data_IF_183988455319
#
_entry.id   IF_183988455319
#
_cell.length_a   1.000
_cell.length_b   1.000
_cell.length_c   1.000
_cell.angle_alpha   90.00
_cell.angle_beta   90.00
_cell.angle_gamma   90.00
#
_symmetry.space_group_name_H-M   'P 1'
#
loop_
_entity.id
_entity.type
_entity.pdbx_description
1 polymer ?
#
# COMPACT_ATOMS: atom_id res chain seq x y z
N UNK A 1 -16.96 -10.78 -22.41
CA UNK A 1 -15.64 -11.90 -22.37
C UNK A 1 -15.59 -11.91 -21.11
N UNK A 2 -14.68 -13.06 -20.06
CA UNK A 2 -14.64 -12.91 -19.03
C UNK A 2 -13.17 -13.47 -18.60
N UNK A 3 -12.70 -12.56 -17.49
CA UNK A 3 -11.15 -12.77 -17.22
C UNK A 3 -11.24 -13.11 -15.76
N UNK A 4 -10.51 -14.26 -15.50
CA UNK A 4 -10.33 -14.65 -13.69
C UNK A 4 -9.48 -12.89 -13.35
N UNK A 5 -9.91 -12.84 -11.82
CA UNK A 5 -8.72 -11.83 -11.15
C UNK A 5 -7.52 -12.26 -10.83
N UNK A 6 -6.78 -11.62 -10.41
CA UNK A 6 -5.32 -12.05 -10.60
C UNK A 6 -4.85 -12.76 -8.78
N UNK A 7 -5.87 -13.08 -8.03
CA UNK A 7 -5.76 -13.55 -7.08
C UNK A 7 -6.19 -15.49 -7.60
N UNK A 8 -6.58 -15.29 -8.39
CA UNK A 8 -6.96 -16.95 -8.60
C UNK A 8 -5.48 -17.47 -8.88
N UNK A 9 -4.69 -16.71 -9.88
CA UNK A 9 -3.27 -17.00 -10.11
C UNK A 9 -2.39 -17.33 -9.51
N UNK A 10 -2.24 -16.23 -8.19
CA UNK A 10 -1.36 -16.60 -7.23
C UNK A 10 -2.08 -17.77 -6.25
N UNK A 11 -2.85 -17.68 -5.91
CA UNK A 11 -3.79 -18.99 -4.95
C UNK A 11 -3.20 -20.60 -5.78
N UNK A 12 -3.56 -20.51 -7.07
CA UNK A 12 -3.13 -21.53 -7.97
C UNK A 12 -1.42 -22.16 -7.78
N UNK A 13 -0.65 -20.63 -7.45
CA UNK A 13 0.70 -20.77 -7.64
C UNK A 13 1.34 -21.04 -9.34
N UNK A 14 0.64 -20.07 -10.54
CA UNK A 14 0.77 -20.32 -12.14
C UNK A 14 0.73 -19.09 -12.24
N UNK A 15 1.36 -18.94 -13.34
CA UNK A 15 1.95 -17.39 -14.26
C UNK A 15 0.51 -16.75 -14.47
N UNK A 16 0.79 -15.64 -14.16
CA UNK A 16 -0.33 -14.60 -15.04
C UNK A 16 -0.68 -14.47 -16.20
N UNK A 17 -1.11 -14.27 -17.22
CA UNK A 17 -1.29 -14.01 -18.29
C UNK A 17 -0.58 -12.89 -18.74
N UNK A 18 -0.28 -13.16 -20.28
CA UNK A 18 0.44 -11.84 -20.25
C UNK A 18 -0.44 -10.48 -20.76
N UNK A 19 0.42 -9.26 -20.69
CA UNK A 19 -0.33 -7.71 -20.49
C UNK A 19 -1.55 -7.38 -21.91
N UNK A 20 -1.50 -8.18 -22.99
CA UNK A 20 -2.45 -7.98 -24.34
C UNK A 20 -3.08 -8.99 -23.90
N UNK A 21 -3.19 -10.33 -22.72
CA UNK A 21 -4.56 -10.27 -22.25
C UNK A 21 -5.82 -10.10 -21.85
N UNK A 22 -5.41 -9.16 -21.21
CA UNK A 22 -6.26 -7.99 -20.36
C UNK A 22 -6.77 -6.99 -21.20
N UNK A 23 -6.71 -6.76 -22.46
CA UNK A 23 -6.95 -5.83 -23.57
C UNK A 23 -7.02 -4.13 -23.09
N UNK A 24 -5.48 -3.95 -22.25
CA UNK A 24 -6.11 -2.55 -22.36
C UNK A 24 -6.16 -2.10 -21.14
N UNK A 25 -6.31 -3.04 -19.55
CA UNK A 25 -6.52 -3.23 -18.55
C UNK A 25 -7.73 -2.27 -17.94
N UNK A 26 -8.79 -2.42 -18.77
CA UNK A 26 -10.00 -1.63 -18.32
C UNK A 26 -10.85 -2.21 -17.11
N UNK A 27 -10.24 -3.69 -16.59
CA UNK A 27 -10.95 -3.95 -15.39
C UNK A 27 -9.74 -3.91 -14.14
N UNK A 28 -8.83 -3.09 -14.34
CA UNK A 28 -7.58 -2.77 -13.58
C UNK A 28 -8.30 -2.74 -12.03
N UNK A 29 -9.53 -2.18 -11.50
CA UNK A 29 -10.36 -1.73 -10.66
C UNK A 29 -10.79 -3.01 -9.58
N UNK A 30 -11.26 -4.15 -10.68
CA UNK A 30 -11.85 -5.28 -9.92
C UNK A 30 -10.88 -6.95 -9.73
N UNK A 31 -9.81 -6.27 -9.38
CA UNK A 31 -8.67 -6.96 -9.17
C UNK A 31 -7.94 -7.53 -10.61
N UNK A 32 -8.37 -7.57 -11.70
CA UNK A 32 -7.82 -8.08 -13.09
C UNK A 32 -6.91 -7.35 -14.01
N UNK A 33 -5.45 -8.01 -13.70
CA UNK A 33 -4.53 -7.78 -14.44
C UNK A 33 -3.76 -6.49 -13.79
N UNK A 34 -4.15 -6.36 -12.70
CA UNK A 34 -3.08 -5.68 -11.84
C UNK A 34 -1.61 -5.74 -11.09
N UNK A 35 -1.62 -6.91 -11.39
CA UNK A 35 0.05 -7.86 -10.92
C UNK A 35 0.72 -7.02 -12.48
N UNK A 36 0.27 -7.33 -13.81
CA UNK A 36 0.42 -7.14 -14.87
C UNK A 36 1.07 -5.54 -15.14
N UNK A 37 0.15 -4.72 -14.96
CA UNK A 37 -0.05 -3.50 -15.02
C UNK A 37 0.96 -2.84 -14.26
N UNK A 38 1.31 -3.25 -12.74
CA UNK A 38 2.23 -2.94 -12.02
C UNK A 38 3.56 -3.23 -12.37
N UNK A 39 3.82 -4.43 -12.91
CA UNK A 39 4.84 -4.83 -13.63
C UNK A 39 5.01 -3.91 -14.52
N UNK A 40 4.49 -3.36 -15.34
CA UNK A 40 4.39 -2.78 -16.88
C UNK A 40 4.98 -1.44 -16.38
N UNK A 41 4.53 -0.78 -15.50
CA UNK A 41 4.89 0.45 -14.70
C UNK A 41 6.17 0.60 -14.35
N UNK A 42 6.55 -0.76 -13.53
CA UNK A 42 8.03 -0.74 -12.80
C UNK A 42 9.09 -0.98 -14.04
N UNK A 43 8.67 -1.92 -14.67
CA UNK A 43 10.05 -1.93 -15.94
C UNK A 43 9.71 -1.02 -16.90
N UNK A 44 8.76 -0.11 -16.36
CA UNK A 44 8.83 1.84 -17.52
C UNK A 44 8.06 1.23 -18.99
N UNK A 45 7.61 0.33 -19.00
CA UNK A 45 6.83 0.45 -20.38
C UNK A 45 5.70 1.14 -20.59
N UNK A 46 4.89 1.76 -19.00
CA UNK A 46 3.80 2.75 -18.75
C UNK A 46 4.74 4.19 -18.08
N UNK A 47 4.47 5.38 -19.14
CA UNK A 47 4.84 6.29 -18.29
C UNK A 47 4.08 7.00 -17.38
N UNK A 48 2.57 6.96 -17.28
CA UNK A 48 1.94 7.07 -16.62
C UNK A 48 1.27 6.05 -15.54
N UNK A 49 0.91 6.10 -14.25
CA UNK A 49 0.29 5.43 -13.86
C UNK A 49 -0.92 5.08 -14.50
N UNK A 50 -1.31 3.33 -14.52
CA UNK A 50 -2.92 2.97 -14.65
C UNK A 50 -3.57 3.69 -13.08
N UNK A 51 -4.23 4.89 -13.09
CA UNK A 51 -4.58 4.76 -11.78
C UNK A 51 -6.36 5.38 -12.13
N UNK A 52 -6.56 4.38 -10.61
CA UNK A 52 -8.24 4.30 -11.06
C UNK A 52 -8.46 5.53 -11.48
N UNK A 53 -10.18 4.93 -12.39
CA UNK A 53 -10.94 5.73 -12.92
C UNK A 53 -11.32 6.37 -12.28
N UNK A 54 -11.43 7.64 -11.94
CA UNK A 54 -12.41 8.59 -11.08
C UNK A 54 -13.82 7.72 -11.55
N UNK A 55 -14.24 7.03 -10.35
CA UNK A 55 -15.63 6.23 -10.44
C UNK A 55 -16.55 6.13 -9.41
N UNK A 56 -17.35 5.67 -9.18
CA UNK A 56 -18.28 5.62 -8.19
C UNK A 56 -18.31 4.46 -6.79
N UNK A 57 -17.33 3.75 -7.24
CA UNK A 57 -16.38 3.05 -6.49
C UNK A 57 -14.97 3.26 -5.71
N UNK A 58 -14.85 4.90 -5.89
CA UNK A 58 -13.99 5.57 -4.58
C UNK A 58 -14.15 5.29 -3.41
N UNK A 59 -13.24 5.15 -2.87
CA UNK A 59 -13.30 4.46 -1.14
C UNK A 59 -14.43 5.64 -0.66
N UNK A 60 -15.13 4.98 -0.01
CA UNK A 60 -16.06 5.53 0.95
C UNK A 60 -15.60 5.27 2.30
N UNK A 61 -15.86 6.33 3.54
CA UNK A 61 -15.07 6.25 4.33
C UNK A 61 -15.79 5.37 5.27
N UNK A 62 -14.61 4.22 5.48
CA UNK A 62 -14.77 2.71 6.68
C UNK A 62 -15.58 3.83 7.64
N UNK A 63 -16.64 2.46 7.75
CA UNK A 63 -17.50 2.76 9.24
C UNK A 63 -16.83 2.42 9.94
N UNK A 64 -16.93 3.75 11.46
CA UNK A 64 -16.31 3.88 12.69
C UNK A 64 -15.84 2.50 13.35
N UNK A 65 -15.05 2.96 13.74
CA UNK A 65 -14.87 1.15 15.31
C UNK A 65 -15.71 0.60 15.43
N UNK A 66 -16.87 1.87 15.85
CA UNK A 66 -18.35 1.35 16.35
C UNK A 66 -19.32 0.68 15.48
N UNK A 67 -19.43 0.56 14.00
CA UNK A 67 -19.71 0.08 13.31
C UNK A 67 -21.00 0.63 12.80
N UNK A 68 -21.96 -0.11 11.98
CA UNK A 68 -23.35 0.21 11.44
C UNK A 68 -24.31 0.62 12.60
N UNK A 69 -23.96 1.13 14.04
CA UNK A 69 -24.80 1.49 15.03
C UNK A 69 -24.50 3.19 14.93
N UNK A 70 -23.35 3.68 14.69
CA UNK A 70 -23.08 4.87 15.16
C UNK A 70 -24.17 5.92 15.00
N UNK A 71 -25.15 6.75 15.57
CA UNK A 71 -26.00 7.30 15.55
C UNK A 71 -25.74 8.59 14.07
N UNK A 72 -26.54 8.44 13.38
CA UNK A 72 -26.17 9.08 12.56
C UNK A 72 -26.90 10.66 12.48
N UNK A 73 -25.64 11.92 12.67
CA UNK A 73 -26.26 13.00 12.90
C UNK A 73 -26.66 13.48 10.88
N UNK A 74 -27.97 13.81 11.15
CA UNK A 74 -27.84 14.14 9.86
C UNK A 74 -27.74 15.26 9.31
N UNK A 75 -26.82 16.52 9.97
CA UNK A 75 -26.72 17.54 9.74
C UNK A 75 -25.30 17.88 9.29
N UNK A 76 -24.40 16.91 9.41
CA UNK A 76 -23.05 16.57 8.50
C UNK A 76 -22.83 16.65 7.17
N UNK A 77 -24.03 17.14 6.54
CA UNK A 77 -23.86 17.41 4.89
C UNK A 77 -23.81 18.72 4.42
N UNK A 78 -24.08 19.73 5.87
CA UNK A 78 -24.23 21.14 5.57
C UNK A 78 -23.12 21.58 5.29
N UNK A 79 -22.19 22.05 4.69
CA UNK A 79 -20.83 22.34 4.56
C UNK A 79 -20.60 24.05 5.65
N UNK A 80 -20.87 23.72 6.78
CA UNK A 80 -20.25 24.93 8.11
C UNK A 80 -19.03 24.34 9.04
N UNK A 81 -18.11 24.71 8.23
CA UNK A 81 -16.39 24.00 8.60
C UNK A 81 -16.34 25.32 10.00
N UNK A 82 -16.41 24.49 11.03
CA UNK A 82 -15.87 25.30 12.40
C UNK A 82 -14.39 25.45 12.73
N UNK A 83 -13.63 25.86 12.51
CA UNK A 83 -12.65 26.15 13.02
C UNK A 83 -12.06 26.49 14.17
N UNK A 84 -11.54 25.44 15.03
CA UNK A 84 -11.49 25.46 16.63
C UNK A 84 -10.02 24.82 16.32
N UNK A 85 -9.07 25.35 16.58
CA UNK A 85 -7.26 25.09 17.09
C UNK A 85 -7.36 24.52 18.53
N UNK A 86 -6.64 23.46 18.36
CA UNK A 86 -5.62 23.11 19.70
C UNK A 86 -4.37 23.48 19.23
N UNK A 87 -3.33 24.10 19.70
CA UNK A 87 -2.09 24.47 20.10
C UNK A 87 -1.76 23.11 21.10
N UNK A 88 -0.58 22.42 20.46
CA UNK A 88 -0.29 21.25 21.67
C UNK A 88 1.40 21.70 21.45
N UNK A 89 2.27 21.78 22.45
CA UNK A 89 3.87 22.11 22.12
C UNK A 89 4.24 21.38 22.67
N UNK A 90 4.56 19.95 21.74
CA UNK A 90 5.47 18.69 21.68
C UNK A 90 6.71 19.00 21.25
N UNK A 91 7.38 18.93 22.15
CA UNK A 91 9.13 18.83 22.48
C UNK A 91 9.53 17.93 20.50
N UNK A 92 10.32 18.99 20.50
CA UNK A 92 10.61 17.85 18.65
C UNK A 92 11.35 16.57 19.03
N UNK A 93 11.37 15.69 18.88
CA UNK A 93 11.80 14.26 18.99
C UNK A 93 12.45 14.57 17.59
N UNK A 94 13.81 14.49 17.56
CA UNK A 94 14.67 14.38 16.53
C UNK A 94 14.66 13.07 15.94
N UNK A 95 13.45 12.79 15.33
CA UNK A 95 13.42 11.53 14.21
C UNK A 95 14.42 11.76 13.34
N UNK A 96 15.56 10.82 13.41
CA UNK A 96 17.13 10.45 12.04
C UNK A 96 16.09 9.50 11.06
N UNK A 97 16.14 11.03 10.02
CA UNK A 97 15.64 10.14 8.41
C UNK A 97 16.61 9.35 8.49
N UNK A 98 16.47 8.28 7.85
CA UNK A 98 17.55 7.87 7.01
C UNK A 98 17.97 8.29 5.74
N UNK A 99 19.50 7.61 5.69
CA UNK A 99 20.40 8.99 4.71
C UNK A 99 19.19 7.96 3.45
N UNK A 100 19.71 8.89 2.21
CA UNK A 100 18.83 8.18 0.60
C UNK A 100 19.08 6.85 0.27
N UNK A 101 20.92 6.56 0.61
CA UNK A 101 21.26 5.12 0.30
C UNK A 101 20.96 4.13 1.43
N UNK A 102 20.46 4.36 2.59
CA UNK A 102 20.04 3.21 3.32
C UNK A 102 19.43 2.26 2.68
N UNK A 103 19.77 0.97 3.19
CA UNK A 103 18.99 -0.19 3.15
C UNK A 103 17.30 -0.23 3.10
N UNK A 104 16.64 -0.55 1.97
CA UNK A 104 15.28 -0.37 1.55
C UNK A 104 14.56 -1.56 2.16
N UNK A 105 13.37 -1.57 2.98
CA UNK A 105 12.81 -2.76 3.11
C UNK A 105 11.20 -2.16 2.19
N UNK A 106 10.60 -3.02 1.38
CA UNK A 106 9.31 -2.62 0.58
C UNK A 106 8.98 -3.54 1.73
N UNK A 107 7.91 -3.08 2.22
CA UNK A 107 6.28 -3.34 2.81
C UNK A 107 5.12 -3.95 1.86
N UNK A 108 5.04 -5.13 2.57
CA UNK A 108 3.71 -5.85 1.32
C UNK A 108 2.82 -6.65 1.81
N UNK A 109 2.18 -7.44 1.88
CA UNK A 109 0.94 -8.61 2.15
C UNK A 109 1.37 -9.53 1.48
N UNK A 110 1.51 -10.74 1.83
CA UNK A 110 2.19 -12.24 1.07
C UNK A 110 1.62 -12.04 -0.41
N UNK A 111 0.57 -11.61 -0.85
CA UNK A 111 0.14 -11.97 -2.27
C UNK A 111 1.20 -10.62 -3.22
N UNK A 112 0.91 -9.55 -2.32
CA UNK A 112 1.83 -8.35 -2.51
C UNK A 112 3.53 -8.93 -3.39
N UNK A 113 4.02 -9.82 -1.63
CA UNK A 113 5.33 -10.25 -2.13
C UNK A 113 5.70 -11.18 -2.91
N UNK A 114 4.18 -12.09 -3.70
CA UNK A 114 4.37 -12.94 -4.61
C UNK A 114 4.81 -12.04 -6.06
N UNK A 115 3.83 -10.96 -5.91
CA UNK A 115 4.05 -10.13 -7.15
C UNK A 115 5.23 -9.51 -7.10
N UNK A 116 5.78 -8.91 -6.02
CA UNK A 116 7.19 -7.88 -6.11
C UNK A 116 8.72 -8.34 -6.25
N UNK A 117 8.18 -9.99 -5.18
CA UNK A 117 9.75 -11.01 -5.43
C UNK A 117 10.77 -11.17 -6.50
N UNK A 118 9.39 -11.35 -7.73
CA UNK A 118 10.56 -12.04 -9.26
C UNK A 118 10.94 -10.58 -9.37
N UNK A 119 10.22 -8.82 -9.51
CA UNK A 119 10.18 -7.63 -9.92
C UNK A 119 11.63 -7.23 -9.58
N UNK A 120 11.58 -7.23 -8.01
CA UNK A 120 13.21 -6.73 -7.05
C UNK A 120 14.30 -7.95 -7.51
N UNK A 121 13.83 -9.18 -7.53
CA UNK A 121 15.16 -9.91 -8.28
C UNK A 121 15.64 -9.46 -9.41
N UNK A 122 14.86 -9.23 -10.52
CA UNK A 122 15.59 -8.39 -11.74
C UNK A 122 16.04 -7.19 -11.77
N UNK A 123 16.11 -6.42 -10.48
CA UNK A 123 16.94 -5.47 -9.91
C UNK A 123 17.97 -5.50 -9.71
N UNK A 124 18.45 -6.64 -9.31
CA UNK A 124 20.14 -7.31 -8.83
C UNK A 124 20.76 -6.34 -7.08
N UNK A 125 19.28 -5.82 -7.00
CA UNK A 125 19.88 -5.27 -6.00
C UNK A 125 19.42 -5.86 -4.26
N UNK A 126 20.93 -6.10 -3.76
CA UNK A 126 20.98 -6.40 -2.29
C UNK A 126 20.87 -5.79 -1.48
N UNK A 127 20.55 -4.46 -1.25
CA UNK A 127 19.90 -3.89 -0.61
C UNK A 127 18.68 -3.70 0.26
N UNK A 128 17.80 -3.77 -1.04
CA UNK A 128 16.53 -4.20 -1.34
C UNK A 128 15.99 -5.43 -0.94
N UNK A 129 14.65 -5.51 0.20
CA UNK A 129 14.33 -6.57 0.79
C UNK A 129 12.82 -6.15 0.56
N UNK A 130 11.78 -7.51 0.96
CA UNK A 130 10.55 -7.65 0.89
C UNK A 130 10.35 -7.71 2.79
N UNK A 131 9.44 -6.88 3.12
CA UNK A 131 8.93 -7.07 4.29
C UNK A 131 7.60 -7.38 4.49
N UNK A 132 7.63 -8.75 4.65
CA UNK A 132 5.70 -9.26 4.40
C UNK A 132 5.31 -8.99 5.94
N UNK A 133 4.17 -8.91 5.92
CA UNK A 133 3.29 -8.70 6.89
C UNK A 133 1.62 -9.62 6.67
N UNK A 134 2.21 -9.94 7.72
CA UNK A 134 0.98 -11.54 7.68
C UNK A 134 -0.09 -10.42 8.45
N UNK A 135 -1.18 -10.56 8.20
CA UNK A 135 -2.44 -10.16 8.33
C UNK A 135 -3.22 -10.63 9.46
N UNK A 136 -2.59 -10.65 10.45
CA UNK A 136 -3.41 -11.13 12.09
C UNK A 136 -4.94 -10.57 12.62
N UNK A 137 -5.04 -9.03 12.20
CA UNK A 137 -6.13 -8.36 13.00
C UNK A 137 -7.51 -9.10 12.06
N UNK A 138 -7.46 -9.17 10.72
CA UNK A 138 -8.55 -10.08 10.00
C UNK A 138 -8.56 -11.24 10.19
N UNK A 139 -7.68 -12.36 11.18
CA UNK A 139 -7.60 -13.60 11.52
C UNK A 139 -7.25 -14.44 10.44
N UNK A 140 -5.66 -14.12 9.56
CA UNK A 140 -5.30 -14.57 8.79
C UNK A 140 -5.31 -14.91 7.27
N UNK A 141 -7.05 -15.12 7.39
CA UNK A 141 -7.49 -15.38 5.81
C UNK A 141 -7.57 -14.65 4.74
N UNK A 142 -6.39 -13.20 5.12
CA UNK A 142 -6.95 -12.18 4.00
C UNK A 142 -5.27 -11.70 3.77
N UNK A 143 -4.68 -11.93 2.57
CA UNK A 143 -3.10 -11.94 2.25
C UNK A 143 -3.10 -10.64 1.46
N UNK A 144 -4.01 -9.33 1.16
CA UNK A 144 -3.83 -8.50 0.14
C UNK A 144 -3.14 -7.36 1.15
N UNK A 145 -2.38 -6.36 0.14
CA UNK A 145 -1.72 -5.26 0.76
C UNK A 145 -2.55 -4.42 1.24
N UNK A 146 -3.70 -3.75 1.02
CA UNK A 146 -4.82 -2.54 0.93
C UNK A 146 -5.28 -3.24 2.80
N UNK A 147 -5.01 -3.88 3.02
CA UNK A 147 -5.77 -4.29 4.24
C UNK A 147 -5.35 -4.31 5.44
N UNK A 148 -3.62 -4.55 5.28
CA UNK A 148 -2.64 -4.23 6.01
C UNK A 148 -2.93 -3.37 7.27
N UNK A 149 -3.26 -3.72 8.60
CA UNK A 149 -3.25 -2.57 9.76
C UNK A 149 -2.12 -1.94 10.45
N UNK A 150 -1.97 -0.94 11.26
CA UNK A 150 -0.95 -0.24 11.96
C UNK A 150 -0.09 -1.39 12.96
N UNK A 151 -1.28 -2.14 13.93
CA UNK A 151 -0.75 -3.52 14.47
C UNK A 151 0.02 -4.10 13.94
N UNK A 152 -0.05 -4.86 12.79
CA UNK A 152 0.21 -6.02 11.97
C UNK A 152 1.79 -5.40 11.79
N UNK A 153 1.96 -4.16 10.81
CA UNK A 153 2.54 -3.65 10.39
C UNK A 153 3.58 -3.71 11.12
N UNK A 154 3.66 -2.88 12.53
CA UNK A 154 4.60 -2.26 13.58
C UNK A 154 5.13 -3.69 14.25
N UNK A 155 4.16 -4.73 14.32
CA UNK A 155 5.15 -6.54 14.77
C UNK A 155 5.92 -6.80 13.66
N UNK A 156 6.12 -6.76 12.57
CA UNK A 156 6.54 -7.04 11.39
C UNK A 156 7.69 -5.92 11.34
N UNK A 157 7.65 -4.63 11.46
CA UNK A 157 8.48 -3.28 11.44
C UNK A 157 9.66 -3.72 12.86
N UNK A 158 9.15 -4.22 14.08
CA UNK A 158 9.93 -4.25 15.13
C UNK A 158 11.00 -4.99 15.15
N UNK A 159 11.26 -5.89 14.41
CA UNK A 159 12.26 -6.98 14.45
C UNK A 159 13.33 -6.46 12.69
N UNK A 160 13.06 -5.43 12.46
CA UNK A 160 13.95 -4.67 11.43
C UNK A 160 14.73 -3.63 11.83
N UNK A 161 16.11 -3.34 11.19
CA UNK A 161 16.74 -2.88 11.46
C UNK A 161 16.35 -1.16 11.74
N UNK A 162 17.24 -0.52 12.51
CA UNK A 162 17.41 0.85 12.74
C UNK A 162 18.06 1.41 11.17
N UNK A 163 17.54 2.50 11.18
CA UNK A 163 18.49 3.54 10.07
C UNK A 163 18.18 2.73 8.22
N UNK A 164 17.44 2.15 7.84
CA UNK A 164 16.92 1.65 7.02
C UNK A 164 15.53 2.59 6.42
N UNK A 165 15.33 2.42 5.17
CA UNK A 165 14.04 2.92 4.69
C UNK A 165 12.94 1.71 4.84
N UNK A 166 11.31 2.07 5.00
CA UNK A 166 10.71 1.19 5.00
C UNK A 166 9.58 1.77 3.97
N UNK A 167 9.39 1.33 2.91
CA UNK A 167 8.84 1.80 1.55
C UNK A 167 7.15 1.24 2.11
N UNK A 168 6.43 1.57 2.21
CA UNK A 168 5.12 2.15 3.19
C UNK A 168 3.83 1.67 1.54
N UNK A 169 2.53 1.02 1.48
CA UNK A 169 2.07 1.58 -0.08
C UNK A 169 0.88 2.28 0.47
N UNK A 170 0.43 3.38 -0.16
CA UNK A 170 -0.27 4.40 0.28
C UNK A 170 -1.93 3.49 0.37
N UNK A 171 -2.31 3.06 0.00
CA UNK A 171 -3.25 1.62 -0.30
C UNK A 171 -3.72 1.35 1.31
N UNK A 172 -2.87 1.40 1.63
CA UNK A 172 -3.05 1.00 3.46
C UNK A 172 -3.50 1.85 4.25
N UNK A 173 -3.39 3.52 4.16
CA UNK A 173 -3.78 4.03 4.77
C UNK A 173 -5.62 4.54 4.28
N UNK A 174 -6.18 5.17 4.73
CA UNK A 174 -7.30 6.00 4.40
C UNK A 174 -7.20 7.41 5.62
N UNK A 175 -7.11 8.71 4.78
CA UNK A 175 -7.36 9.85 5.27
C UNK A 175 -6.17 9.79 6.20
N UNK A 176 -4.72 9.48 5.89
CA UNK A 176 -3.64 9.23 7.20
C UNK A 176 -3.66 8.07 8.01
N UNK A 177 -4.49 7.36 8.23
CA UNK A 177 -4.99 6.21 8.78
C UNK A 177 -5.28 4.63 8.36
N UNK A 178 -4.57 3.96 9.39
CA UNK A 178 -4.55 2.68 9.30
C UNK A 178 -6.36 2.16 9.67
N UNK A 179 -6.65 0.69 9.27
CA UNK A 179 -8.45 0.57 9.40
C UNK A 179 -8.00 -0.28 10.93
N UNK A 180 -7.02 0.15 11.89
CA UNK A 180 -7.41 -0.25 12.85
C UNK A 180 -7.14 1.09 14.16
N UNK A 181 -7.31 2.25 13.13
CA UNK A 181 -7.02 4.16 13.46
C UNK A 181 -6.09 4.39 13.69
N UNK A 182 -5.22 3.29 13.62
CA UNK A 182 -3.24 4.07 14.37
C UNK A 182 -2.88 4.95 12.97
N UNK A 183 -1.74 5.54 12.87
CA UNK A 183 -0.72 6.18 12.01
C UNK A 183 0.16 6.21 11.52
N UNK A 184 1.04 6.16 11.11
CA UNK A 184 2.42 5.95 10.47
C UNK A 184 3.23 6.49 11.93
N UNK A 185 3.02 7.54 12.63
CA UNK A 185 4.06 7.95 13.76
C UNK A 185 3.51 6.71 14.46
N UNK A 186 2.57 6.10 14.78
CA UNK A 186 2.43 4.89 15.53
C UNK A 186 3.72 3.88 15.52
N UNK A 187 4.15 3.77 14.20
CA UNK A 187 4.88 3.02 13.95
C UNK A 187 6.43 2.66 14.41
N UNK A 188 6.81 1.71 15.13
CA UNK A 188 8.26 1.60 16.25
C UNK A 188 9.50 2.03 14.97
N UNK A 189 9.00 2.01 13.46
CA UNK A 189 10.42 2.50 12.51
C UNK A 189 9.49 3.58 11.54
N UNK A 190 10.31 4.46 10.85
CA UNK A 190 9.75 5.22 10.42
C UNK A 190 9.18 4.70 8.97
N UNK A 191 8.10 5.39 8.51
CA UNK A 191 7.79 4.90 7.07
C UNK A 191 7.73 5.57 5.77
N UNK A 192 8.25 5.70 4.90
CA UNK A 192 8.21 6.78 3.68
C UNK A 192 7.16 5.84 2.80
N UNK A 193 6.00 6.68 2.97
CA UNK A 193 4.57 6.31 2.31
C UNK A 193 4.70 6.39 0.80
N UNK A 194 4.73 5.65 -0.15
CA UNK A 194 4.53 5.97 -2.14
C UNK A 194 2.95 5.54 -2.25
N UNK A 195 2.77 6.02 -3.08
CA UNK A 195 1.95 5.89 -4.40
C UNK A 195 2.05 3.85 -4.41
N UNK A 196 0.82 3.37 -4.45
CA UNK A 196 0.54 2.19 -5.05
C UNK A 196 0.26 1.72 -6.22
N UNK A 197 1.88 2.20 -6.95
CA UNK A 197 1.68 1.94 -8.43
C UNK A 197 3.70 1.60 -8.64
N UNK A 198 3.56 0.68 -10.09
CA UNK A 198 4.98 0.65 -10.43
C UNK A 198 6.07 1.51 -10.63
N UNK A 199 5.69 2.39 -10.68
CA UNK A 199 6.56 4.12 -11.93
C UNK A 199 6.75 4.10 -10.09
N UNK A 200 6.22 4.26 -8.94
CA UNK A 200 6.54 4.72 -7.72
C UNK A 200 7.12 4.08 -7.11
N UNK A 201 6.98 3.12 -7.33
CA UNK A 201 8.10 1.65 -6.37
C UNK A 201 9.63 2.14 -7.27
N UNK A 202 9.76 1.78 -8.56
CA UNK A 202 10.58 1.92 -9.25
C UNK A 202 11.42 3.30 -8.93
N UNK A 203 10.54 4.63 -9.27
CA UNK A 203 11.88 5.52 -8.48
C UNK A 203 11.94 5.71 -7.19
N UNK A 204 11.01 5.57 -6.21
CA UNK A 204 11.71 5.27 -4.53
C UNK A 204 13.24 4.48 -4.44
N UNK A 205 12.70 3.13 -5.08
CA UNK A 205 14.38 2.38 -5.38
C UNK A 205 15.33 3.09 -6.21
N UNK A 206 15.31 3.86 -6.86
CA UNK A 206 16.22 5.29 -7.70
C UNK A 206 16.45 4.26 -9.02
N UNK A 207 15.91 3.60 -9.65
CA UNK A 207 15.55 2.49 -10.89
C UNK A 207 15.74 3.32 -11.62
N UNK A 208 16.33 4.73 -12.40
CA UNK A 208 16.20 5.44 -13.34
C UNK A 208 17.42 5.14 -14.52
N UNK A 209 17.18 4.34 -15.65
CA UNK A 209 17.90 4.09 -16.99
C UNK A 209 19.58 4.09 -16.68
#
# INVERSE_FOLDING_TARGET
MVFAADEYYLMAGVPFPPGEHYEGFGLHEDGIGMARTFEWEFDGRLEVPTGPQSGFFAAVDGAPAEGYRAPRNPAGDTGLRGCGGSSDSGSAIISLTPRRNAPIGVVTAPYGAQVLAPMLARCGRSDVRLVTVENDFFGGNTAVTGLMVGKDIARALENEPEGHRYLLPDVCLSEGRFLDGLTTADLPRPVEVIPTDGIALRRALEIAK
#
